data_IF_375516550164
#
_entry.id   IF_375516550164
#
_cell.length_a   1.000
_cell.length_b   1.000
_cell.length_c   1.000
_cell.angle_alpha   90.00
_cell.angle_beta   90.00
_cell.angle_gamma   90.00
#
_symmetry.space_group_name_H-M   'P 1'
#
loop_
_entity.id
_entity.type
_entity.pdbx_description
1 polymer ?
#
# COMPACT_ATOMS: atom_id res chain seq x y z
N UNK A 1 -3.75 14.49 25.07
CA UNK A 1 -4.39 13.71 23.87
C UNK A 1 -4.27 12.48 23.72
N UNK A 2 -5.27 11.74 24.53
CA UNK A 2 -5.13 10.06 24.57
C UNK A 2 -4.88 9.42 23.06
N UNK A 3 -4.54 9.23 22.75
CA UNK A 3 -4.13 8.23 21.43
C UNK A 3 -5.04 6.90 21.91
N UNK A 4 -6.58 6.48 21.19
CA UNK A 4 -6.60 5.12 21.10
C UNK A 4 -6.12 4.24 20.62
N UNK A 5 -5.29 3.75 21.55
CA UNK A 5 -4.76 2.03 21.52
C UNK A 5 -5.88 1.26 20.89
N UNK A 6 -6.45 1.39 19.85
CA UNK A 6 -7.45 0.75 19.16
C UNK A 6 -7.08 0.77 18.11
N UNK A 7 -5.91 0.65 17.90
CA UNK A 7 -5.14 0.07 16.56
C UNK A 7 -5.24 -1.52 16.37
N UNK A 8 -6.27 -2.08 15.26
CA UNK A 8 -6.19 -3.32 15.14
C UNK A 8 -4.63 -4.29 15.26
N UNK A 9 -4.63 -5.28 15.86
CA UNK A 9 -2.94 -6.08 15.46
C UNK A 9 -2.71 -5.43 14.57
N UNK A 10 -1.39 -5.58 14.73
CA UNK A 10 -0.44 -5.34 13.34
C UNK A 10 -0.06 -7.01 13.36
N UNK A 11 -0.49 -7.24 11.67
CA UNK A 11 -0.40 -8.57 11.24
C UNK A 11 0.24 -8.52 10.36
N UNK A 12 1.36 -9.44 10.16
CA UNK A 12 2.23 -8.86 8.40
C UNK A 12 1.26 -9.71 7.80
N UNK A 13 1.69 -9.10 6.29
CA UNK A 13 0.93 -10.16 5.38
C UNK A 13 1.80 -11.12 4.84
N UNK A 14 1.43 -12.30 4.59
CA UNK A 14 1.93 -13.66 4.29
C UNK A 14 3.14 -13.19 2.74
N UNK A 15 3.85 -13.72 2.62
CA UNK A 15 4.52 -14.44 1.46
C UNK A 15 3.50 -13.88 0.09
N UNK A 16 2.20 -15.04 0.07
CA UNK A 16 1.49 -14.51 -1.02
C UNK A 16 0.85 -13.75 -0.99
N UNK A 17 0.32 -13.12 0.24
CA UNK A 17 -0.41 -12.13 -0.09
C UNK A 17 0.65 -11.16 -0.31
N UNK A 18 1.81 -10.84 0.03
CA UNK A 18 2.27 -9.49 -0.94
C UNK A 18 2.91 -10.19 -2.06
N UNK A 19 2.95 -10.70 -2.14
CA UNK A 19 2.94 -11.59 -3.84
C UNK A 19 1.66 -10.51 -4.63
N UNK A 20 0.50 -11.21 -4.05
CA UNK A 20 -0.68 -10.93 -4.65
C UNK A 20 -1.12 -9.38 -4.90
N UNK A 21 -0.51 -8.83 -3.92
CA UNK A 21 -0.15 -7.47 -3.67
C UNK A 21 0.31 -6.55 -4.56
N UNK A 22 1.22 -6.54 -4.63
CA UNK A 22 2.32 -6.64 -6.18
C UNK A 22 2.33 -6.86 -7.55
N UNK A 23 1.64 -8.00 -7.65
CA UNK A 23 0.92 -8.11 -8.78
C UNK A 23 0.03 -7.29 -9.05
N UNK A 24 -1.02 -6.89 -8.51
CA UNK A 24 -1.95 -6.00 -8.55
C UNK A 24 -1.40 -4.28 -8.56
N UNK A 25 -0.35 -4.47 -7.85
CA UNK A 25 0.06 -2.79 -8.31
C UNK A 25 1.12 -2.71 -9.13
N UNK A 26 1.54 -3.89 -10.08
CA UNK A 26 1.90 -3.41 -10.99
C UNK A 26 0.96 -3.13 -12.57
N UNK A 27 -0.08 -4.09 -12.39
CA UNK A 27 -1.26 -3.11 -13.07
C UNK A 27 -2.03 -1.72 -13.08
N UNK A 28 -2.29 -1.53 -11.88
CA UNK A 28 -2.68 0.00 -11.44
C UNK A 28 -2.02 0.07 -10.01
N UNK A 29 -1.51 1.52 -9.89
CA UNK A 29 -1.29 2.02 -8.67
C UNK A 29 -2.69 2.75 -7.80
N UNK A 30 -3.48 2.32 -8.42
CA UNK A 30 -4.84 3.39 -7.89
C UNK A 30 -6.02 1.86 -7.66
N UNK A 31 -6.21 1.64 -6.72
CA UNK A 31 -7.68 0.76 -6.66
C UNK A 31 -9.29 1.63 -7.03
N UNK A 32 -9.93 1.16 -7.60
CA UNK A 32 -11.17 1.62 -7.40
C UNK A 32 -11.69 0.78 -5.80
N UNK A 33 -12.80 0.96 -5.53
CA UNK A 33 -13.83 0.54 -4.33
C UNK A 33 -13.91 -0.69 -4.82
N UNK A 34 -14.19 -1.58 -5.71
CA UNK A 34 -14.74 -2.86 -6.57
C UNK A 34 -13.31 -3.36 -6.00
N UNK A 35 -12.16 -3.02 -6.88
CA UNK A 35 -10.58 -3.72 -6.83
C UNK A 35 -10.48 -4.09 -5.11
N UNK A 36 -10.56 -3.26 -4.88
CA UNK A 36 -10.22 -3.24 -3.00
C UNK A 36 -11.03 -3.99 -2.45
N UNK A 37 -12.34 -4.16 -2.29
CA UNK A 37 -13.24 -5.09 -1.99
C UNK A 37 -12.99 -6.78 -2.66
N UNK A 38 -12.74 -6.61 -3.96
CA UNK A 38 -12.49 -8.15 -4.46
C UNK A 38 -10.94 -8.41 -3.92
N UNK A 39 -9.77 -7.47 -4.29
CA UNK A 39 -8.70 -8.05 -3.53
C UNK A 39 -8.40 -8.28 -2.01
N UNK A 40 -9.47 -7.56 -1.27
CA UNK A 40 -9.85 -7.60 0.11
C UNK A 40 -9.99 -9.37 0.37
N UNK A 41 -11.25 -9.77 -0.18
CA UNK A 41 -11.87 -10.72 -0.10
C UNK A 41 -10.81 -12.21 -0.40
N UNK A 42 -10.32 -12.00 -1.48
CA UNK A 42 -9.11 -12.88 -2.37
C UNK A 42 -8.00 -13.24 -0.93
N UNK A 43 -7.48 -12.00 -0.47
CA UNK A 43 -6.62 -12.17 0.38
C UNK A 43 -6.76 -12.33 1.78
N UNK A 44 -8.01 -12.39 2.43
CA UNK A 44 -8.91 -12.74 3.66
C UNK A 44 -8.18 -11.36 4.92
N UNK A 45 -7.97 -10.26 3.82
CA UNK A 45 -7.53 -8.98 4.47
C UNK A 45 -8.94 -8.06 4.62
N UNK A 46 -8.71 -7.27 5.72
CA UNK A 46 -9.71 -5.69 5.13
C UNK A 46 -9.65 -5.03 4.48
N UNK A 47 -10.15 -4.56 3.60
CA UNK A 47 -10.04 -3.37 2.76
C UNK A 47 -9.43 -2.24 3.54
N UNK A 48 -9.45 -1.91 4.82
CA UNK A 48 -8.80 -0.66 5.16
C UNK A 48 -6.80 -0.83 5.31
N UNK A 49 -6.71 -2.35 5.08
CA UNK A 49 -5.41 -3.18 4.89
C UNK A 49 -4.57 -2.74 3.37
N UNK A 50 -5.56 -3.11 2.87
CA UNK A 50 -5.50 -3.03 1.48
C UNK A 50 -4.94 -1.92 0.89
N UNK A 51 -5.62 -0.86 1.50
CA UNK A 51 -5.82 0.69 1.03
C UNK A 51 -4.53 1.24 1.81
N UNK A 52 -4.01 1.01 2.89
CA UNK A 52 -2.99 1.15 3.63
C UNK A 52 -1.53 0.65 3.44
N UNK A 53 -1.82 -0.76 2.47
CA UNK A 53 -0.42 -1.47 1.75
C UNK A 53 -0.23 -0.47 0.47
N UNK A 54 -1.12 -0.15 -0.57
CA UNK A 54 -1.13 0.96 -1.67
C UNK A 54 -0.84 2.09 -1.34
N UNK A 55 -0.97 2.47 -0.65
CA UNK A 55 -0.48 3.88 -0.03
C UNK A 55 1.16 4.05 0.36
N UNK A 56 1.39 3.06 1.70
CA UNK A 56 2.96 3.07 1.58
C UNK A 56 3.83 2.40 0.35
N UNK A 57 2.92 1.60 -0.93
CA UNK A 57 3.71 0.72 -2.04
C UNK A 57 4.06 2.23 -2.72
N UNK A 58 2.99 2.97 -3.08
CA UNK A 58 3.38 4.09 -3.55
C UNK A 58 4.08 5.22 -2.81
N UNK A 59 4.20 5.40 -1.53
CA UNK A 59 5.58 6.31 -0.66
C UNK A 59 6.66 5.74 -1.10
N UNK A 60 7.05 4.15 -0.97
CA UNK A 60 8.05 3.96 -1.34
C UNK A 60 8.51 3.83 -2.82
N UNK A 61 7.70 3.93 -3.78
CA UNK A 61 8.01 4.18 -5.08
C UNK A 61 8.26 5.11 -5.24
N UNK A 62 7.92 6.51 -4.76
CA UNK A 62 8.35 7.65 -4.75
C UNK A 62 9.61 8.18 -4.17
N UNK A 63 9.69 7.11 -3.09
CA UNK A 63 11.26 7.64 -2.40
C UNK A 63 12.35 6.95 -3.12
N UNK A 64 11.86 5.49 -3.78
CA UNK A 64 12.93 4.88 -4.63
C UNK A 64 13.33 5.81 -5.88
N UNK A 65 12.42 6.12 -6.48
CA UNK A 65 12.38 7.34 -7.62
C UNK A 65 13.34 8.49 -6.70
N UNK A 66 12.97 9.02 -5.95
CA UNK A 66 13.59 9.85 -5.20
C UNK A 66 15.37 9.92 -5.44
N UNK A 67 15.54 8.52 -4.50
CA UNK A 67 16.74 8.22 -4.45
C UNK A 67 17.99 7.08 -5.50
N UNK A 68 17.43 7.07 -6.79
CA UNK A 68 17.79 7.18 -7.87
C UNK A 68 17.80 8.23 -8.68
N UNK A 69 17.84 9.47 -8.55
CA UNK A 69 18.15 10.37 -9.24
C UNK A 69 18.71 11.27 -8.26
N UNK A 70 20.28 12.01 -8.96
CA UNK A 70 20.72 13.26 -8.26
C UNK A 70 20.06 13.79 -9.44
N UNK A 71 19.17 14.47 -9.53
CA UNK A 71 18.94 15.41 -10.85
C UNK A 71 17.50 16.38 -9.80
N UNK A 72 17.37 17.48 -9.49
CA UNK A 72 16.78 18.57 -10.09
C UNK A 72 15.33 18.91 -9.84
N UNK A 73 14.92 19.37 -9.18
CA UNK A 73 14.38 20.91 -8.79
C UNK A 73 13.82 20.87 -7.26
N UNK A 74 14.34 22.12 -6.93
CA UNK A 74 13.46 23.28 -5.89
C UNK A 74 12.65 24.06 -6.86
N UNK A 75 11.39 23.86 -6.84
CA UNK A 75 10.34 25.07 -7.11
C UNK A 75 9.18 24.84 -7.03
N UNK A 76 8.22 25.50 -6.27
CA UNK A 76 6.77 25.90 -5.47
C UNK A 76 6.29 25.43 -5.10
#
# INVERSE_FOLDING_TARGET
RKHKLDRNPRIPFSASQLAALEAKFLDTHYLSSVEVRDLSSSLSVTEHRVKIWFQNRRAREKKTKEFCDCTIDIEN
#
